data_IF_528006406198
#
_entry.id   IF_528006406198
#
_cell.length_a   1.000
_cell.length_b   1.000
_cell.length_c   1.000
_cell.angle_alpha   90.00
_cell.angle_beta   90.00
_cell.angle_gamma   90.00
#
_symmetry.space_group_name_H-M   'P 1'
#
loop_
_entity.id
_entity.type
_entity.pdbx_description
1 polymer ?
#
# COMPACT_ATOMS: atom_id res chain seq x y z
N UNK A 1 7.05 -19.12 21.57
CA UNK A 1 7.37 -19.24 19.78
C UNK A 1 7.03 -17.42 19.73
N UNK A 2 8.08 -16.50 19.34
CA UNK A 2 7.72 -15.11 18.93
C UNK A 2 7.31 -14.90 17.64
N UNK A 3 6.05 -14.72 17.36
CA UNK A 3 6.37 -14.66 15.37
C UNK A 3 5.94 -13.15 15.42
N UNK A 4 7.60 -12.27 15.34
CA UNK A 4 7.01 -10.93 14.71
C UNK A 4 6.29 -10.80 13.52
N UNK A 5 4.66 -10.66 13.54
CA UNK A 5 3.97 -10.02 12.46
C UNK A 5 4.01 -8.49 12.88
N UNK A 6 4.04 -7.88 11.29
CA UNK A 6 3.71 -6.51 11.37
C UNK A 6 3.25 -6.20 10.14
N UNK A 7 2.56 -4.72 9.89
CA UNK A 7 1.61 -4.20 8.98
C UNK A 7 2.98 -3.18 8.65
N UNK A 8 2.97 -3.04 7.46
CA UNK A 8 3.78 -1.54 7.08
C UNK A 8 3.07 -0.82 6.09
N UNK A 9 3.80 0.38 5.48
CA UNK A 9 3.00 0.56 4.24
C UNK A 9 4.60 0.99 3.47
N UNK A 10 4.55 1.39 2.12
CA UNK A 10 5.14 1.99 1.42
C UNK A 10 4.93 2.80 0.03
N UNK A 11 5.11 4.00 -0.34
CA UNK A 11 5.27 5.04 -1.04
C UNK A 11 5.15 4.22 -2.45
N UNK A 12 4.19 4.36 -3.13
CA UNK A 12 4.05 3.95 -4.44
C UNK A 12 4.17 5.15 -5.54
N UNK A 13 2.56 5.42 -5.18
CA UNK A 13 3.07 6.78 -5.94
C UNK A 13 2.80 8.24 -5.29
N UNK A 14 3.15 9.60 -5.90
CA UNK A 14 2.78 10.90 -5.14
C UNK A 14 2.28 11.57 -6.48
N UNK A 15 1.03 12.08 -6.20
CA UNK A 15 0.02 13.05 -6.44
C UNK A 15 0.12 14.00 -6.30
N UNK A 16 0.42 15.38 -7.15
CA UNK A 16 0.28 16.77 -6.98
C UNK A 16 -1.14 16.91 -7.02
N UNK A 17 -1.69 18.32 -6.23
CA UNK A 17 -2.94 18.59 -6.79
C UNK A 17 -2.95 19.26 -7.68
N UNK A 18 -2.23 20.30 -8.47
CA UNK A 18 -2.35 20.30 -10.13
C UNK A 18 -2.60 19.20 -11.02
N UNK A 19 -1.99 17.63 -10.12
CA UNK A 19 -2.40 16.79 -11.44
C UNK A 19 -4.06 16.21 -11.07
N UNK A 20 -4.42 16.73 -10.57
CA UNK A 20 -6.09 16.47 -9.98
C UNK A 20 -7.04 17.58 -9.95
N UNK A 21 -6.29 18.81 -10.98
CA UNK A 21 -7.01 19.56 -11.66
C UNK A 21 -7.54 20.46 -10.44
N UNK A 22 -6.72 20.69 -8.85
CA UNK A 22 -7.19 21.61 -7.83
C UNK A 22 -5.76 22.27 -8.23
N UNK A 23 -6.43 23.50 -8.51
CA UNK A 23 -5.59 24.47 -8.90
C UNK A 23 -5.57 25.31 -8.00
N UNK A 24 -6.45 25.43 -6.80
CA UNK A 24 -6.49 26.19 -5.52
C UNK A 24 -5.78 25.87 -4.48
N UNK A 25 -4.43 26.28 -3.30
CA UNK A 25 -4.03 25.98 -2.67
C UNK A 25 -5.17 25.74 -1.41
N UNK A 26 -4.91 24.20 -1.25
CA UNK A 26 -5.67 23.77 0.08
C UNK A 26 -4.80 23.90 1.04
N UNK A 27 -5.31 24.67 2.26
CA UNK A 27 -4.70 24.89 3.27
C UNK A 27 -4.19 23.73 3.50
N UNK A 28 -2.91 24.07 4.30
CA UNK A 28 -2.20 22.46 4.79
C UNK A 28 -2.24 21.05 4.01
N UNK A 29 -2.28 20.95 2.77
CA UNK A 29 -2.16 20.12 2.06
C UNK A 29 -1.05 19.75 1.19
N UNK A 30 0.07 19.29 1.11
CA UNK A 30 1.09 19.21 0.29
C UNK A 30 0.64 18.19 -0.63
N UNK A 31 0.66 17.06 -0.67
CA UNK A 31 0.90 16.25 -1.62
C UNK A 31 -0.39 15.29 -1.32
N UNK A 32 -0.92 14.49 -2.82
CA UNK A 32 -1.45 12.53 -2.41
C UNK A 32 -0.29 11.45 -2.50
N UNK A 33 -0.23 11.08 -1.58
CA UNK A 33 0.73 9.50 -1.53
C UNK A 33 0.03 8.32 -1.90
N UNK A 34 -0.05 7.42 -2.57
CA UNK A 34 -0.60 6.45 -2.48
C UNK A 34 -0.02 5.45 -2.59
N UNK A 35 -0.14 4.33 -1.18
CA UNK A 35 0.64 3.82 -0.44
C UNK A 35 0.12 2.38 -0.31
N UNK A 36 1.36 1.34 -0.71
CA UNK A 36 0.83 -0.08 -0.43
C UNK A 36 1.54 -0.75 0.51
N UNK A 37 0.33 -1.35 1.13
CA UNK A 37 0.25 -1.87 2.68
C UNK A 37 0.50 -3.18 2.61
N UNK A 38 1.48 -3.65 3.10
CA UNK A 38 1.92 -4.83 3.23
C UNK A 38 2.58 -5.89 4.57
N UNK A 39 2.16 -7.42 4.36
CA UNK A 39 2.38 -8.10 5.75
C UNK A 39 3.87 -7.93 5.72
N UNK A 40 4.79 -8.09 6.83
CA UNK A 40 5.69 -9.00 6.89
C UNK A 40 6.01 -9.35 8.06
N UNK A 41 6.72 -10.63 7.83
CA UNK A 41 7.37 -11.34 9.50
C UNK A 41 8.74 -10.94 9.75
N UNK A 42 8.96 -10.56 10.49
CA UNK A 42 10.47 -9.60 11.26
C UNK A 42 10.65 -8.42 10.50
N UNK A 43 11.50 -8.66 9.47
CA UNK A 43 11.76 -7.32 8.66
C UNK A 43 11.41 -7.66 6.80
N UNK A 44 11.01 -9.39 6.78
CA UNK A 44 10.88 -9.43 5.37
C UNK A 44 9.21 -9.36 5.26
N UNK A 45 9.08 -8.24 3.82
CA UNK A 45 7.56 -8.26 3.39
C UNK A 45 7.37 -9.14 2.51
N UNK A 46 5.96 -9.82 3.05
CA UNK A 46 5.74 -11.22 2.71
C UNK A 46 5.04 -11.05 1.89
N UNK A 47 3.93 -10.62 1.82
CA UNK A 47 3.15 -9.89 0.33
C UNK A 47 2.04 -8.56 0.67
N UNK A 48 1.99 -7.99 -0.23
CA UNK A 48 0.65 -7.13 -0.31
C UNK A 48 -0.71 -7.42 0.37
N UNK A 49 -1.14 -6.10 1.17
CA UNK A 49 -2.46 -6.40 1.84
C UNK A 49 -3.27 -5.60 1.57
N UNK A 50 -3.16 -4.67 1.04
CA UNK A 50 -3.68 -3.57 0.44
C UNK A 50 -3.32 -2.62 0.30
N UNK A 51 -4.12 -1.50 -0.54
CA UNK A 51 -3.72 0.09 -0.56
C UNK A 51 -4.61 1.53 -0.62
N UNK A 52 -3.82 2.45 0.13
CA UNK A 52 -4.55 3.34 0.24
C UNK A 52 -4.22 4.93 -0.75
N UNK A 53 -4.75 5.29 -0.39
CA UNK A 53 -4.57 7.09 -0.74
C UNK A 53 -4.24 7.77 0.87
N UNK A 54 -3.18 8.37 0.87
CA UNK A 54 -2.87 9.22 2.11
C UNK A 54 -2.85 10.48 1.78
N UNK A 55 -3.09 11.46 2.21
CA UNK A 55 -2.89 12.91 2.05
C UNK A 55 -1.82 13.03 3.31
N UNK A 56 -0.37 14.29 2.78
CA UNK A 56 1.00 14.75 3.19
C UNK A 56 0.51 15.84 3.82
N UNK A 57 0.50 16.75 4.75
CA UNK A 57 0.07 18.01 5.07
C UNK A 57 1.55 18.15 5.47
N UNK A 58 1.84 20.15 5.47
CA UNK A 58 2.62 21.14 5.84
C UNK A 58 3.15 20.67 6.97
N UNK A 59 2.94 19.79 8.44
CA UNK A 59 3.30 19.43 9.43
C UNK A 59 3.97 18.02 8.70
N UNK A 60 4.64 17.57 7.56
CA UNK A 60 5.31 16.21 6.96
C UNK A 60 4.47 15.17 7.92
N UNK A 61 2.90 15.05 8.06
CA UNK A 61 2.23 13.84 8.89
C UNK A 61 1.60 13.29 7.73
N UNK A 62 1.51 11.86 7.35
CA UNK A 62 0.24 11.45 6.68
C UNK A 62 -1.03 11.19 7.61
N UNK A 63 -2.14 11.76 6.73
CA UNK A 63 -3.50 11.61 7.03
C UNK A 63 -4.27 11.09 6.23
N UNK A 64 -5.46 10.36 6.67
CA UNK A 64 -6.89 10.02 5.51
C UNK A 64 -6.76 11.13 4.52
N UNK A 65 -7.63 10.60 3.49
CA UNK A 65 -7.74 11.49 2.47
C UNK A 65 -9.54 11.64 3.05
N UNK A 66 -9.95 12.78 2.89
CA UNK A 66 -11.19 13.12 2.69
C UNK A 66 -11.92 12.01 1.59
N UNK A 67 -13.00 11.64 2.32
CA UNK A 67 -13.83 10.51 1.68
C UNK A 67 -14.48 11.73 0.47
N UNK A 68 -14.73 12.69 -0.22
CA UNK A 68 -15.19 13.44 -1.12
C UNK A 68 -13.86 13.11 -2.45
N UNK A 69 -12.83 13.08 -1.78
CA UNK A 69 -11.45 13.62 -3.07
C UNK A 69 -11.15 12.57 -3.43
N UNK A 70 -11.74 10.80 -2.80
CA UNK A 70 -11.13 9.36 -2.95
C UNK A 70 -11.77 9.25 -4.36
N UNK A 71 -12.73 9.53 -4.97
CA UNK A 71 -13.50 9.00 -6.32
C UNK A 71 -12.30 9.98 -7.33
N UNK A 72 -11.94 11.07 -7.37
CA UNK A 72 -11.15 11.83 -8.01
C UNK A 72 -9.53 11.14 -7.85
N UNK A 73 -9.17 10.58 -6.82
CA UNK A 73 -8.08 9.86 -6.84
C UNK A 73 -8.28 8.59 -7.02
N UNK A 74 -9.33 8.24 -7.41
CA UNK A 74 -9.67 6.85 -7.54
C UNK A 74 -9.50 6.48 -8.96
N UNK A 75 -9.81 7.15 -9.81
CA UNK A 75 -10.13 7.52 -11.15
C UNK A 75 -8.60 7.92 -11.74
N UNK A 76 -7.33 8.24 -10.91
CA UNK A 76 -6.21 7.66 -11.87
C UNK A 76 -5.46 6.06 -12.03
N UNK A 77 -4.46 6.59 -12.44
CA UNK A 77 -3.88 5.00 -12.88
C UNK A 77 -3.22 4.57 -12.08
N UNK A 78 -3.87 3.82 -11.42
CA UNK A 78 -2.90 2.74 -10.21
C UNK A 78 -2.07 1.90 -10.79
N UNK A 79 -1.10 1.85 -9.78
CA UNK A 79 0.70 1.31 -9.98
C UNK A 79 -0.29 -0.39 -9.87
N UNK A 80 -0.17 -0.86 -10.69
CA UNK A 80 -0.61 -2.22 -11.09
C UNK A 80 0.81 -2.96 -10.30
N UNK A 81 0.16 -4.08 -9.14
CA UNK A 81 0.29 -4.94 -7.92
C UNK A 81 1.05 -6.19 -8.61
N UNK A 82 2.28 -6.20 -8.63
CA UNK A 82 2.82 -7.73 -9.32
C UNK A 82 2.88 -8.86 -8.70
N UNK A 83 1.98 -9.90 -9.41
CA UNK A 83 1.54 -11.15 -8.71
C UNK A 83 2.47 -11.50 -7.65
N UNK A 84 4.01 -11.47 -8.72
CA UNK A 84 5.43 -12.41 -8.10
C UNK A 84 5.26 -11.35 -6.78
N UNK A 85 4.50 -10.67 -5.73
CA UNK A 85 4.59 -10.28 -4.94
C UNK A 85 4.12 -11.68 -3.70
N UNK A 86 2.89 -12.65 -4.51
CA UNK A 86 2.58 -13.49 -3.42
C UNK A 86 3.22 -14.80 -3.75
N UNK A 87 4.02 -15.26 -4.58
CA UNK A 87 5.41 -16.27 -4.87
C UNK A 87 5.81 -16.96 -3.79
N UNK A 88 6.22 -15.93 -2.77
CA UNK A 88 6.55 -16.88 -1.42
C UNK A 88 5.53 -17.75 -0.58
N UNK A 89 4.23 -16.95 0.06
CA UNK A 89 2.83 -17.83 0.17
C UNK A 89 2.86 -18.75 -0.37
N UNK A 90 2.75 -18.37 -2.08
CA UNK A 90 2.03 -20.07 -2.51
C UNK A 90 3.20 -20.84 -2.37
N UNK A 91 4.61 -20.64 -2.60
CA UNK A 91 5.54 -21.54 -2.23
C UNK A 91 5.70 -22.55 -1.31
N UNK A 92 5.40 -21.74 0.02
CA UNK A 92 5.48 -22.37 0.92
C UNK A 92 3.53 -23.11 1.30
N UNK A 93 2.89 -22.56 0.69
CA UNK A 93 1.76 -23.44 0.65
C UNK A 93 2.38 -24.72 -0.25
N UNK A 94 2.32 -24.51 -1.19
CA UNK A 94 2.82 -25.93 -2.31
C UNK A 94 3.65 -26.74 -1.35
N UNK A 95 4.80 -26.37 -0.69
CA UNK A 95 5.60 -27.23 -0.28
C UNK A 95 4.81 -27.97 1.18
N UNK A 96 4.14 -27.72 1.78
CA UNK A 96 3.25 -27.68 3.08
C UNK A 96 2.26 -29.33 2.43
N UNK A 97 1.58 -28.93 1.52
CA UNK A 97 0.95 -29.45 0.90
C UNK A 97 1.35 -31.50 0.11
N UNK A 98 2.82 -30.64 -0.57
CA UNK A 98 3.60 -32.17 -0.69
C UNK A 98 4.27 -32.89 -0.09
N UNK A 99 4.68 -32.10 0.96
CA UNK A 99 5.06 -33.09 2.60
C UNK A 99 4.07 -33.65 3.17
N UNK A 100 2.58 -33.09 3.09
CA UNK A 100 1.61 -34.13 3.31
C UNK A 100 0.83 -34.94 2.80
N UNK A 101 1.37 -35.19 1.65
CA UNK A 101 0.81 -35.90 0.71
C UNK A 101 1.83 -37.08 0.37
N UNK A 102 3.22 -36.69 0.43
CA UNK A 102 4.64 -37.81 0.26
C UNK A 102 5.08 -38.53 1.62
N UNK A 103 4.80 -37.54 3.05
CA UNK A 103 5.43 -38.04 4.46
C UNK A 103 4.56 -38.26 5.32
#
# INVERSE_FOLDING_TARGET
>A
MIFFYGRNSFKTKTVQLSEIGIHTEVPGVVQFEYRQQYAHLYWIPMFPIGSQWCVRKTDNKLYEVNHELLPALNALPRPKMGWLAFAGPIIAALILIFVKIFA
#
